data_IF_565648026975
#
_entry.id   IF_565648026975
#
_cell.length_a   1.000
_cell.length_b   1.000
_cell.length_c   1.000
_cell.angle_alpha   90.00
_cell.angle_beta   90.00
_cell.angle_gamma   90.00
#
_symmetry.space_group_name_H-M   'P 1'
#
loop_
_entity.id
_entity.type
_entity.pdbx_description
1 polymer ?
#
# COMPACT_ATOMS: atom_id res chain seq x y z
N UNK A 1 17.18 -6.24 11.12
CA UNK A 1 17.40 -6.48 9.71
C UNK A 1 16.94 -7.89 9.37
N UNK A 2 15.87 -8.63 9.48
CA UNK A 2 15.15 -9.83 8.86
C UNK A 2 15.81 -10.09 7.28
N UNK A 3 16.73 -11.23 7.23
CA UNK A 3 16.97 -11.69 5.53
C UNK A 3 15.78 -11.70 4.88
N UNK A 4 16.11 -11.48 3.76
CA UNK A 4 15.45 -11.56 2.49
C UNK A 4 14.84 -12.99 1.62
N UNK A 5 14.80 -13.90 2.58
CA UNK A 5 14.70 -15.36 1.85
C UNK A 5 13.73 -15.95 2.90
N UNK A 6 12.69 -15.20 3.32
CA UNK A 6 11.67 -15.29 4.62
C UNK A 6 10.48 -16.63 3.68
N UNK A 7 10.01 -17.85 3.60
CA UNK A 7 9.61 -18.36 3.27
C UNK A 7 7.83 -17.82 3.87
N UNK A 8 7.69 -16.68 4.59
CA UNK A 8 6.83 -16.00 4.87
C UNK A 8 5.87 -15.13 4.40
N UNK A 9 6.67 -15.04 2.83
CA UNK A 9 5.52 -14.42 2.12
C UNK A 9 5.24 -14.56 0.93
N UNK A 10 4.40 -14.75 -0.05
CA UNK A 10 4.39 -15.09 -1.30
C UNK A 10 4.12 -13.38 -2.09
N UNK A 11 4.66 -13.36 -3.54
CA UNK A 11 4.52 -12.13 -4.04
C UNK A 11 3.07 -12.76 -4.68
N UNK A 12 2.84 -11.49 -4.50
CA UNK A 12 1.30 -11.49 -4.99
C UNK A 12 1.08 -10.87 -7.28
N UNK A 13 1.96 -9.43 -6.73
CA UNK A 13 2.08 -8.83 -7.63
C UNK A 13 3.16 -7.60 -7.85
N UNK A 14 4.00 -7.71 -8.79
CA UNK A 14 5.36 -6.60 -9.18
C UNK A 14 4.64 -5.48 -9.38
N UNK A 15 5.38 -4.20 -9.44
CA UNK A 15 5.17 -2.58 -9.91
C UNK A 15 6.52 -2.46 -9.59
N UNK A 16 6.72 -1.19 -9.98
CA UNK A 16 7.54 -0.51 -10.52
C UNK A 16 8.87 -0.27 -9.74
N UNK A 17 8.16 0.07 -8.56
CA UNK A 17 8.63 0.40 -7.36
C UNK A 17 8.57 0.10 -5.68
N UNK A 18 7.85 -1.13 -6.56
CA UNK A 18 7.07 -2.14 -5.17
C UNK A 18 6.52 -3.19 -5.09
N UNK A 19 6.26 -4.43 -4.37
CA UNK A 19 5.80 -5.66 -4.40
C UNK A 19 4.23 -5.45 -3.34
N UNK A 20 3.45 -6.15 -3.92
CA UNK A 20 2.29 -6.83 -3.18
C UNK A 20 2.99 -8.35 -2.53
N UNK A 21 3.04 -8.46 -1.28
CA UNK A 21 3.41 -9.40 -0.85
C UNK A 21 2.37 -10.26 0.23
N UNK A 22 1.55 -11.38 0.17
CA UNK A 22 0.81 -11.93 1.01
C UNK A 22 1.56 -12.79 2.17
N UNK A 23 1.30 -12.19 3.15
CA UNK A 23 1.67 -13.50 4.45
C UNK A 23 1.46 -14.88 4.70
N UNK A 24 2.38 -16.06 4.16
CA UNK A 24 1.51 -17.09 3.92
C UNK A 24 0.97 -18.05 5.05
N UNK A 25 1.02 -17.43 6.23
CA UNK A 25 0.45 -17.91 7.79
C UNK A 25 -0.98 -17.32 8.07
N UNK A 26 -1.35 -16.36 7.12
CA UNK A 26 -2.52 -15.39 7.80
C UNK A 26 -3.30 -14.84 6.51
N UNK A 27 -2.61 -15.03 5.49
CA UNK A 27 -2.95 -14.42 3.92
C UNK A 27 -3.29 -13.15 4.28
N UNK A 28 -2.28 -12.22 5.17
CA UNK A 28 -2.23 -10.48 5.18
C UNK A 28 -1.37 -10.16 3.98
N UNK A 29 -1.73 -9.03 3.62
CA UNK A 29 -1.19 -8.47 1.86
C UNK A 29 -0.08 -6.93 3.14
N UNK A 30 0.57 -7.07 2.20
CA UNK A 30 1.48 -5.94 2.21
C UNK A 30 2.00 -5.57 1.39
N UNK A 31 2.27 -3.81 1.10
CA UNK A 31 3.16 -3.68 0.07
C UNK A 31 4.85 -3.17 0.72
N UNK A 32 5.23 -3.68 0.05
CA UNK A 32 7.11 -3.66 0.11
C UNK A 32 7.92 -2.79 -1.15
N UNK A 33 9.01 -2.28 -0.78
CA UNK A 33 9.89 -1.20 -1.67
C UNK A 33 11.13 -1.69 -2.15
N UNK A 34 10.72 -1.92 -3.35
CA UNK A 34 11.88 -2.34 -4.39
C UNK A 34 13.31 -2.07 -4.30
N UNK A 35 13.16 -0.19 -3.67
CA UNK A 35 14.40 0.61 -3.55
C UNK A 35 14.13 0.92 -2.20
N UNK A 36 15.65 1.55 -1.76
CA UNK A 36 15.45 2.75 -0.64
C UNK A 36 14.91 3.99 -1.09
N UNK A 37 14.27 4.73 -0.53
CA UNK A 37 13.55 6.09 -0.50
C UNK A 37 14.15 6.82 0.76
N UNK A 38 14.83 7.75 0.19
CA UNK A 38 15.79 9.06 1.21
C UNK A 38 13.88 9.74 2.30
N UNK A 39 14.50 10.40 3.29
CA UNK A 39 12.86 11.18 3.87
C UNK A 39 13.02 12.61 2.92
N UNK A 40 11.80 12.63 2.68
CA UNK A 40 11.12 13.54 2.38
C UNK A 40 11.15 13.12 0.81
N UNK A 41 11.49 12.27 -0.14
CA UNK A 41 11.36 11.84 -1.20
C UNK A 41 10.04 10.77 -1.84
N UNK A 42 9.39 11.82 -2.85
CA UNK A 42 8.29 11.48 -3.39
C UNK A 42 8.41 9.80 -3.85
N UNK A 43 7.37 8.65 -3.15
CA UNK A 43 7.22 7.37 -3.35
C UNK A 43 6.55 7.23 -4.59
N UNK A 44 5.23 8.09 -4.97
CA UNK A 44 4.60 7.96 -6.06
C UNK A 44 3.14 9.06 -5.98
N UNK A 45 3.12 8.90 -7.20
CA UNK A 45 1.70 10.09 -7.37
C UNK A 45 0.48 9.40 -7.12
N UNK A 46 -0.68 10.01 -6.95
CA UNK A 46 -1.83 8.80 -6.93
C UNK A 46 -3.56 10.00 -7.53
N UNK A 47 -3.98 9.12 -7.74
CA UNK A 47 -5.23 9.71 -8.41
C UNK A 47 -6.69 9.48 -7.66
N UNK A 48 -7.85 9.75 -7.81
CA UNK A 48 -8.70 8.86 -7.86
C UNK A 48 -9.15 7.99 -8.57
N UNK A 49 -9.34 6.45 -8.08
CA UNK A 49 -9.86 5.65 -9.36
C UNK A 49 -11.39 6.14 -9.28
N UNK A 50 -11.83 6.01 -8.35
CA UNK A 50 -13.46 5.63 -8.03
C UNK A 50 -13.87 7.10 -6.73
N UNK A 51 -14.83 7.61 -6.80
CA UNK A 51 -15.46 8.50 -5.95
C UNK A 51 -16.84 8.19 -5.27
N UNK A 52 -17.23 8.12 -3.77
CA UNK A 52 -18.26 7.94 -3.24
C UNK A 52 -18.43 8.77 -2.13
N UNK A 53 -19.52 8.26 -1.89
CA UNK A 53 -19.97 8.86 -0.32
C UNK A 53 -19.74 8.47 0.55
N UNK A 54 -19.81 6.95 0.72
CA UNK A 54 -19.79 5.94 1.21
C UNK A 54 -18.23 5.17 1.87
N UNK A 55 -17.74 5.53 3.02
CA UNK A 55 -16.66 4.46 3.51
C UNK A 55 -16.63 3.03 3.27
N UNK A 56 -15.46 2.72 2.46
CA UNK A 56 -14.98 1.45 2.55
C UNK A 56 -14.03 0.98 3.33
N UNK A 57 -13.94 0.29 3.81
CA UNK A 57 -11.69 -0.81 4.24
C UNK A 57 -10.87 -0.61 3.57
N UNK A 58 -11.21 0.10 1.96
CA UNK A 58 -10.06 0.36 1.36
C UNK A 58 -10.03 2.17 0.44
N UNK A 59 -10.81 2.65 1.32
CA UNK A 59 -11.08 4.33 0.34
C UNK A 59 -10.62 5.03 1.48
N UNK A 60 -10.20 5.80 1.15
CA UNK A 60 -9.20 7.30 1.84
C UNK A 60 -10.20 8.43 1.83
N UNK A 61 -10.45 9.03 2.43
CA UNK A 61 -11.47 10.13 2.82
C UNK A 61 -10.35 11.34 2.72
N UNK A 62 -11.26 12.32 1.15
CA UNK A 62 -10.77 13.98 0.88
C UNK A 62 -11.29 14.27 1.00
N UNK A 63 -12.74 14.40 1.42
CA UNK A 63 -13.36 15.61 2.48
C UNK A 63 -14.79 14.80 2.98
N UNK A 64 -15.70 15.54 3.20
CA UNK A 64 -16.97 15.96 4.13
C UNK A 64 -17.73 14.46 3.02
N UNK A 65 -18.14 13.79 3.31
CA UNK A 65 -19.15 12.59 2.43
C UNK A 65 -18.27 12.10 1.23
N UNK A 66 -17.18 12.56 0.90
CA UNK A 66 -15.93 12.07 0.24
C UNK A 66 -15.00 11.23 0.08
N UNK A 67 -15.31 9.64 -0.33
CA UNK A 67 -13.79 8.85 -0.59
C UNK A 67 -14.01 8.11 -2.03
N UNK A 68 -12.50 8.12 -2.05
CA UNK A 68 -11.83 7.61 -3.08
C UNK A 68 -10.77 6.44 -2.55
N UNK A 69 -11.30 5.21 -4.12
CA UNK A 69 -10.15 4.30 -4.24
C UNK A 69 -8.66 4.81 -4.29
N UNK A 70 -7.28 4.25 -4.69
CA UNK A 70 -6.60 5.00 -5.31
C UNK A 70 -6.28 4.21 -6.46
N UNK A 71 -5.95 5.00 -7.23
CA UNK A 71 -4.71 5.01 -8.79
C UNK A 71 -3.15 5.42 -8.68
N UNK A 72 -2.28 4.83 -9.41
CA UNK A 72 -2.37 3.31 -9.18
C UNK A 72 -2.69 2.38 -8.07
N UNK A 73 -3.99 1.23 -8.47
CA UNK A 73 -4.28 0.44 -7.83
C UNK A 73 -3.54 -0.45 -6.88
N UNK A 74 -2.27 -0.53 -6.89
CA UNK A 74 -1.31 -1.27 -5.80
C UNK A 74 -1.20 -0.56 -4.71
N UNK A 75 -1.69 0.43 -4.34
CA UNK A 75 -1.45 1.25 -3.44
C UNK A 75 -2.43 1.21 -2.42
N UNK A 76 -3.38 1.16 -2.63
CA UNK A 76 -4.47 0.30 -1.54
C UNK A 76 -4.23 -0.86 -0.85
N UNK A 77 -2.94 -1.41 -1.04
CA UNK A 77 -2.07 -2.28 -0.12
C UNK A 77 -1.32 -1.91 0.72
N UNK A 78 -1.17 0.14 1.02
CA UNK A 78 -0.67 0.06 1.80
C UNK A 78 -1.43 0.30 3.27
N UNK A 79 -0.39 -0.44 4.29
CA UNK A 79 -1.54 -0.89 5.72
C UNK A 79 -1.17 0.48 6.64
N UNK A 80 -2.35 0.78 7.04
CA UNK A 80 -2.10 1.80 8.43
C UNK A 80 -1.31 1.16 9.48
N UNK A 81 -0.21 1.73 10.16
CA UNK A 81 0.95 1.89 11.27
C UNK A 81 0.24 2.99 12.15
N UNK A 82 0.59 2.69 13.18
CA UNK A 82 1.14 4.00 14.28
C UNK A 82 1.77 4.41 14.48
N UNK A 83 2.83 4.20 13.74
CA UNK A 83 4.31 4.26 13.61
C UNK A 83 4.69 4.12 11.89
N UNK A 84 4.04 5.01 11.20
CA UNK A 84 4.05 4.32 9.68
C UNK A 84 5.43 5.16 9.57
N UNK A 85 6.20 4.81 8.12
CA UNK A 85 7.07 4.97 7.66
C UNK A 85 7.22 5.80 6.36
N UNK A 86 5.55 6.48 5.95
CA UNK A 86 5.18 6.84 4.78
C UNK A 86 4.20 7.62 5.54
N UNK A 87 3.96 8.98 4.87
CA UNK A 87 2.55 10.38 5.09
C UNK A 87 2.28 10.50 4.23
#
# INVERSE_FOLDING_TARGET
MEPANSVAYRIVSTHEIAEVRQHVSNGQNGLFALKAFQPGEVIADFSASTISAEPTYLTVQIGIGKHITLQPEFLQYVNHSCEPNVF
#
